data_IF_162309339406
#
_entry.id   IF_162309339406
#
_cell.length_a   1.000
_cell.length_b   1.000
_cell.length_c   1.000
_cell.angle_alpha   90.00
_cell.angle_beta   90.00
_cell.angle_gamma   90.00
#
_symmetry.space_group_name_H-M   'P 1'
#
loop_
_entity.id
_entity.type
_entity.pdbx_description
1 polymer ?
#
# COMPACT_ATOMS: atom_id res chain seq x y z
N UNK A 1 17.34 0.66 -12.08
CA UNK A 1 17.24 0.26 -13.55
C UNK A 1 16.50 1.31 -14.58
N UNK A 2 15.86 2.26 -13.58
CA UNK A 2 15.06 3.12 -14.70
C UNK A 2 15.91 3.68 -15.78
N UNK A 3 16.86 4.10 -15.55
CA UNK A 3 17.78 4.99 -15.54
C UNK A 3 18.22 4.29 -17.33
N UNK A 4 18.65 3.25 -17.06
CA UNK A 4 19.39 2.62 -18.24
C UNK A 4 18.48 2.20 -19.33
N UNK A 5 17.14 1.99 -18.57
CA UNK A 5 15.56 0.95 -19.75
C UNK A 5 15.44 2.61 -20.15
N UNK A 6 15.13 3.59 -19.77
CA UNK A 6 14.62 4.86 -20.56
C UNK A 6 15.99 5.45 -21.57
N UNK A 7 16.82 5.57 -21.61
CA UNK A 7 17.81 5.43 -22.60
C UNK A 7 17.86 4.68 -23.39
N UNK A 8 17.68 3.32 -23.25
CA UNK A 8 17.42 2.17 -24.51
C UNK A 8 16.26 2.37 -25.06
N UNK A 9 15.07 3.18 -24.46
CA UNK A 9 14.11 3.02 -24.89
C UNK A 9 13.67 4.15 -26.14
N UNK A 10 14.52 5.14 -25.49
CA UNK A 10 14.45 6.68 -26.33
C UNK A 10 15.34 6.48 -27.63
N UNK A 11 16.46 5.99 -27.68
CA UNK A 11 17.05 5.54 -28.60
C UNK A 11 16.46 4.26 -29.72
N UNK A 12 15.88 3.20 -28.72
CA UNK A 12 14.96 3.10 -29.87
C UNK A 12 14.09 3.71 -30.68
N UNK A 13 12.84 4.49 -30.24
CA UNK A 13 12.64 5.38 -30.73
C UNK A 13 13.17 6.56 -31.87
N UNK A 14 13.56 6.96 -31.59
CA UNK A 14 14.49 7.82 -31.98
C UNK A 14 15.23 6.76 -33.78
N UNK A 15 15.62 5.54 -33.34
CA UNK A 15 15.76 4.70 -34.71
C UNK A 15 14.91 4.36 -35.40
N UNK A 16 13.35 4.35 -34.81
CA UNK A 16 12.33 3.75 -35.43
C UNK A 16 12.08 5.18 -36.01
N UNK A 17 11.62 6.31 -35.23
CA UNK A 17 11.29 7.39 -36.31
C UNK A 17 11.81 7.55 -37.74
N UNK A 18 13.60 7.33 -37.34
CA UNK A 18 14.55 7.71 -38.39
C UNK A 18 14.03 6.94 -39.49
N UNK A 19 13.48 5.35 -39.32
CA UNK A 19 13.52 4.91 -40.91
C UNK A 19 12.59 5.53 -41.40
N UNK A 20 11.19 5.54 -40.35
CA UNK A 20 10.20 6.28 -41.69
C UNK A 20 10.45 7.80 -42.44
N UNK A 21 11.58 8.01 -41.98
CA UNK A 21 12.15 9.44 -42.73
C UNK A 21 12.56 9.09 -44.29
N UNK A 22 12.90 8.03 -44.11
CA UNK A 22 13.53 7.32 -45.94
C UNK A 22 12.42 6.62 -46.68
N UNK A 23 11.03 6.72 -46.59
CA UNK A 23 10.06 5.95 -46.78
C UNK A 23 8.69 7.10 -46.88
N UNK A 24 9.14 7.95 -47.70
CA UNK A 24 8.56 9.27 -48.16
C UNK A 24 6.48 8.91 -48.36
N UNK A 25 6.52 7.64 -48.65
CA UNK A 25 5.05 7.71 -49.71
C UNK A 25 4.51 7.01 -48.51
N UNK A 26 4.64 5.73 -47.40
CA UNK A 26 4.35 5.28 -46.50
C UNK A 26 4.36 6.22 -44.99
N UNK A 27 5.40 7.19 -44.80
CA UNK A 27 5.58 8.07 -43.78
C UNK A 27 4.46 8.41 -42.52
N UNK A 28 3.63 9.05 -43.14
CA UNK A 28 1.91 9.48 -42.10
C UNK A 28 1.17 8.31 -41.73
N UNK A 29 1.27 7.03 -42.79
CA UNK A 29 0.90 5.70 -42.07
C UNK A 29 1.68 5.18 -40.93
N UNK A 30 3.00 5.00 -41.13
CA UNK A 30 4.15 4.38 -39.92
C UNK A 30 3.98 5.68 -38.70
N UNK A 31 3.78 6.65 -38.80
CA UNK A 31 3.46 7.45 -37.98
C UNK A 31 1.93 7.46 -36.66
N UNK A 32 1.38 7.28 -37.92
CA UNK A 32 -0.10 7.10 -37.30
C UNK A 32 -0.28 6.03 -36.61
N UNK A 33 -0.06 4.68 -37.49
CA UNK A 33 0.23 3.07 -36.69
C UNK A 33 1.31 3.12 -35.26
N UNK A 34 2.28 3.89 -35.09
CA UNK A 34 2.90 4.00 -33.96
C UNK A 34 2.47 4.71 -32.98
N UNK A 35 1.49 5.66 -33.18
CA UNK A 35 0.44 6.53 -32.26
C UNK A 35 -0.46 5.86 -31.86
N UNK A 36 -1.26 5.10 -32.79
CA UNK A 36 -2.08 4.39 -32.22
C UNK A 36 -1.58 2.88 -31.51
N UNK A 37 -0.02 2.53 -31.80
CA UNK A 37 0.06 1.31 -31.16
C UNK A 37 0.32 2.26 -29.15
N UNK A 38 1.52 2.95 -29.71
CA UNK A 38 1.45 4.01 -28.10
C UNK A 38 -0.52 4.22 -27.58
N UNK A 39 -1.21 4.62 -28.12
CA UNK A 39 -2.49 5.00 -27.48
C UNK A 39 -2.86 3.68 -26.71
N UNK A 40 -2.59 2.76 -27.46
CA UNK A 40 -3.25 1.50 -26.99
C UNK A 40 -2.75 0.75 -26.19
N UNK A 41 -1.55 0.65 -26.08
CA UNK A 41 -0.25 0.53 -24.61
C UNK A 41 -0.84 1.31 -23.66
N UNK A 42 -0.99 2.72 -23.58
CA UNK A 42 -1.79 3.71 -23.01
C UNK A 42 -2.64 3.22 -22.13
N UNK A 43 -4.00 2.47 -23.39
CA UNK A 43 -5.54 2.84 -23.00
C UNK A 43 -5.30 0.81 -22.40
N UNK A 44 -4.47 0.10 -22.62
CA UNK A 44 -4.69 -0.79 -21.82
C UNK A 44 -4.08 -0.96 -20.22
N UNK A 45 -2.71 -0.15 -20.02
CA UNK A 45 -2.28 0.27 -18.93
C UNK A 45 -3.21 1.11 -17.93
N UNK A 46 -3.99 1.89 -18.39
CA UNK A 46 -5.54 2.53 -17.57
C UNK A 46 -6.14 1.67 -17.13
N UNK A 47 -6.96 0.75 -18.16
CA UNK A 47 -7.82 -0.35 -18.04
C UNK A 47 -6.89 -1.48 -17.18
N UNK A 48 -5.79 -1.67 -17.37
CA UNK A 48 -5.38 -2.90 -16.12
C UNK A 48 -5.40 -1.98 -14.64
N UNK A 49 -5.20 -0.57 -14.50
CA UNK A 49 -4.94 -0.12 -13.42
C UNK A 49 -5.93 0.05 -12.78
N UNK A 50 -7.19 0.82 -13.53
CA UNK A 50 -8.63 1.51 -12.72
C UNK A 50 -9.45 -0.04 -13.03
N UNK A 51 -9.06 -0.97 -13.15
CA UNK A 51 -10.42 -1.88 -13.34
C UNK A 51 -9.68 -3.27 -12.87
N UNK A 52 -8.98 -4.00 -13.49
CA UNK A 52 -8.36 -4.70 -12.74
C UNK A 52 -7.82 -4.84 -11.59
N UNK A 53 -6.64 -4.18 -11.28
CA UNK A 53 -6.22 -3.93 -10.20
C UNK A 53 -7.51 -3.89 -8.94
N UNK A 54 -8.09 -2.72 -8.86
CA UNK A 54 -9.27 -2.61 -8.34
C UNK A 54 -9.99 -4.15 -7.60
N UNK A 55 -9.90 -5.03 -8.87
CA UNK A 55 -10.49 -5.67 -8.28
C UNK A 55 -9.55 -7.46 -7.69
N UNK A 56 -8.11 -7.50 -8.51
CA UNK A 56 -7.61 -8.28 -8.38
C UNK A 56 -6.82 -8.04 -6.57
N UNK A 57 -6.48 -6.88 -6.57
CA UNK A 57 -5.78 -6.59 -5.43
C UNK A 57 -5.93 -5.69 -4.67
N UNK A 58 -7.94 -5.67 -4.19
CA UNK A 58 -8.85 -4.90 -3.30
C UNK A 58 -7.58 -4.68 -1.69
N UNK A 59 -7.32 -5.25 -1.40
CA UNK A 59 -5.81 -5.16 0.12
C UNK A 59 -4.96 -4.01 -0.51
N UNK A 60 -4.35 -3.88 -1.25
CA UNK A 60 -3.01 -3.37 -2.31
C UNK A 60 -3.37 -2.10 -1.91
N UNK A 61 -4.05 -1.65 -2.09
CA UNK A 61 -4.83 0.21 -2.19
C UNK A 61 -4.56 1.10 -0.86
N UNK A 62 -4.18 -0.07 0.19
CA UNK A 62 -4.20 0.55 1.87
C UNK A 62 -5.50 1.91 2.28
N UNK A 63 -6.76 1.23 1.18
CA UNK A 63 -8.04 1.52 2.28
C UNK A 63 -8.31 0.97 3.17
N UNK A 64 -9.23 1.84 3.96
CA UNK A 64 -9.29 1.20 5.32
C UNK A 64 -8.56 1.95 6.18
N UNK A 65 -7.29 2.34 6.09
CA UNK A 65 -6.62 3.04 7.49
C UNK A 65 -6.88 3.88 7.69
N UNK A 66 -7.73 5.23 6.71
CA UNK A 66 -8.48 6.20 7.20
C UNK A 66 -9.07 5.97 8.49
N UNK A 67 -10.21 5.12 8.10
CA UNK A 67 -11.40 4.79 8.76
C UNK A 67 -11.25 3.98 10.15
N UNK A 68 -10.21 3.33 9.60
CA UNK A 68 -8.72 2.51 11.12
C UNK A 68 -8.64 3.58 12.16
N UNK A 69 -7.61 4.63 11.48
CA UNK A 69 -7.31 5.35 12.62
C UNK A 69 -8.57 6.66 12.91
N UNK A 70 -9.53 6.92 11.87
CA UNK A 70 -10.86 7.22 12.63
C UNK A 70 -11.16 6.72 13.95
N UNK A 71 -11.42 5.91 13.74
CA UNK A 71 -11.75 4.49 15.08
C UNK A 71 -11.42 4.83 16.28
N UNK A 72 -9.35 4.86 16.19
CA UNK A 72 -8.79 4.59 17.37
C UNK A 72 -8.67 5.74 18.01
N UNK A 73 -8.35 6.87 17.08
CA UNK A 73 -8.14 8.03 17.75
C UNK A 73 -8.99 8.82 19.02
N UNK A 74 -9.73 7.86 19.22
CA UNK A 74 -10.83 8.66 20.55
C UNK A 74 -10.17 7.60 21.75
N UNK A 75 -9.31 5.93 21.11
CA UNK A 75 -8.88 5.48 22.74
C UNK A 75 -7.20 5.48 22.66
N UNK A 76 -6.83 7.25 22.52
CA UNK A 76 -5.50 7.60 22.47
C UNK A 76 -4.75 6.66 24.03
N UNK A 77 -5.67 6.51 25.08
CA UNK A 77 -5.17 5.40 26.36
C UNK A 77 -4.61 4.12 26.23
N UNK A 78 -5.11 3.69 25.36
CA UNK A 78 -5.34 1.78 25.04
C UNK A 78 -4.15 1.45 24.12
N UNK A 79 -3.38 0.48 23.97
CA UNK A 79 -1.97 -0.23 23.21
C UNK A 79 -3.11 -0.44 21.85
N UNK A 80 -2.62 -0.43 21.20
CA UNK A 80 -3.11 -0.61 19.76
C UNK A 80 -2.08 -0.94 18.64
N UNK A 81 -1.99 -2.76 18.70
CA UNK A 81 -1.37 -3.57 17.71
C UNK A 81 -2.64 -3.85 16.44
N UNK A 82 -1.38 -3.46 15.91
CA UNK A 82 -1.88 -3.41 13.89
C UNK A 82 -1.18 -4.29 13.38
N UNK A 83 -1.94 -5.16 12.58
CA UNK A 83 -1.32 -5.97 11.22
C UNK A 83 -0.23 -4.81 10.45
N UNK A 84 0.88 -5.80 10.26
CA UNK A 84 1.56 -5.39 9.34
C UNK A 84 1.53 -6.00 8.01
N UNK A 85 0.65 -6.54 7.42
CA UNK A 85 0.03 -7.08 6.64
C UNK A 85 -0.36 -6.87 5.25
N UNK A 86 -0.40 -5.39 5.59
CA UNK A 86 -0.86 -4.47 4.41
C UNK A 86 0.73 -3.19 4.41
N UNK A 87 1.91 -3.91 4.32
CA UNK A 87 3.25 -3.52 4.69
C UNK A 87 3.87 -2.27 5.64
N UNK A 88 3.83 -0.95 5.39
CA UNK A 88 4.10 -0.10 6.17
C UNK A 88 2.75 1.26 6.77
N UNK A 89 1.66 0.50 7.15
CA UNK A 89 0.55 1.13 7.60
C UNK A 89 0.94 2.04 8.66
N UNK A 90 2.29 2.05 9.18
CA UNK A 90 2.89 3.44 10.15
C UNK A 90 2.56 4.85 9.65
N UNK A 91 3.00 4.96 8.19
CA UNK A 91 3.47 6.32 7.73
C UNK A 91 2.10 6.80 7.33
N UNK A 92 0.92 5.92 7.07
CA UNK A 92 -0.24 6.70 6.93
C UNK A 92 -1.20 6.49 8.24
N UNK A 93 -0.46 5.67 9.13
CA UNK A 93 -0.88 6.35 10.56
C UNK A 93 -0.58 7.77 11.08
N UNK A 94 0.51 8.18 10.82
CA UNK A 94 1.52 9.30 11.25
C UNK A 94 0.60 10.93 10.17
N UNK A 95 0.32 10.41 9.30
CA UNK A 95 -0.57 11.13 8.43
C UNK A 95 -1.80 11.26 8.50
N UNK A 96 -2.27 10.45 9.38
CA UNK A 96 -4.00 10.47 9.60
C UNK A 96 -4.32 11.21 10.97
N UNK A 97 -3.68 10.61 11.80
CA UNK A 97 -3.42 11.01 13.14
C UNK A 97 -2.74 12.52 13.40
N UNK A 98 -2.10 12.82 12.39
CA UNK A 98 -1.47 13.86 12.45
C UNK A 98 -0.08 13.92 13.37
N UNK A 99 -0.17 13.44 14.06
CA UNK A 99 1.15 12.70 14.55
C UNK A 99 2.52 13.79 14.80
N UNK A 100 2.68 14.33 16.01
CA UNK A 100 3.75 15.65 15.98
C UNK A 100 5.18 14.94 15.46
N UNK A 101 5.68 15.37 14.39
CA UNK A 101 7.39 14.87 13.57
C UNK A 101 7.94 14.70 14.74
N UNK A 102 8.40 15.71 15.91
CA UNK A 102 9.33 15.54 16.63
C UNK A 102 8.74 14.22 17.76
N UNK A 103 7.68 14.77 18.27
CA UNK A 103 7.46 13.10 18.74
C UNK A 103 7.44 11.81 18.22
N UNK A 104 7.56 11.69 17.02
CA UNK A 104 7.37 10.80 16.30
C UNK A 104 9.29 10.07 16.20
N UNK A 105 10.18 11.36 16.33
CA UNK A 105 11.62 11.09 16.01
C UNK A 105 12.20 10.56 17.35
N UNK A 106 11.51 11.21 18.35
CA UNK A 106 12.31 10.68 19.45
C UNK A 106 11.72 9.54 20.33
N UNK A 107 10.35 8.56 19.74
CA UNK A 107 10.41 7.72 20.59
C UNK A 107 10.03 6.25 19.71
N UNK A 108 10.11 6.52 18.30
CA UNK A 108 9.46 5.56 17.22
C UNK A 108 10.85 4.53 17.53
N UNK A 109 10.32 2.83 17.64
CA UNK A 109 11.54 1.99 17.67
C UNK A 109 11.43 1.33 16.19
N UNK A 110 12.32 1.01 15.14
CA UNK A 110 12.65 0.61 14.41
C UNK A 110 12.94 -1.23 14.17
N UNK A 111 12.77 -1.60 13.14
CA UNK A 111 12.90 -3.26 13.05
C UNK A 111 14.73 -2.97 12.78
N UNK A 112 15.13 -4.37 12.90
CA UNK A 112 16.88 -4.27 12.47
C UNK A 112 16.70 -3.87 10.93
N UNK A 113 18.15 -4.18 10.51
CA UNK A 113 18.26 -3.71 9.14
C UNK A 113 17.75 -5.22 8.59
N UNK A 114 17.44 -5.07 7.48
CA UNK A 114 17.28 -6.39 6.36
C UNK A 114 18.17 -6.67 5.58
N UNK A 115 18.54 -7.65 4.64
CA UNK A 115 19.67 -7.93 3.73
C UNK A 115 19.67 -6.63 2.78
N UNK A 116 19.60 -5.62 2.65
CA UNK A 116 19.63 -4.54 1.61
C UNK A 116 19.93 -3.23 2.90
N UNK A 117 19.62 -3.00 4.20
CA UNK A 117 20.25 -1.95 5.11
C UNK A 117 19.19 -1.21 5.50
N UNK A 118 17.76 -1.70 5.00
CA UNK A 118 16.34 -0.95 5.48
C UNK A 118 15.38 -1.85 6.54
N UNK A 119 15.30 -0.80 7.56
CA UNK A 119 14.37 -0.56 8.30
C UNK A 119 13.41 -0.21 8.58
N UNK A 120 12.51 -0.91 8.85
CA UNK A 120 10.96 -0.24 9.33
C UNK A 120 10.32 -0.05 10.45
N UNK A 121 9.88 0.86 10.52
CA UNK A 121 9.30 1.31 11.95
C UNK A 121 8.08 0.67 12.86
N UNK A 122 8.49 -0.08 13.83
CA UNK A 122 7.66 -1.08 14.60
C UNK A 122 6.75 -0.86 15.71
N UNK A 123 7.16 0.25 16.21
CA UNK A 123 5.87 1.37 16.79
C UNK A 123 6.35 2.27 17.12
N UNK A 124 5.12 3.16 17.62
CA UNK A 124 5.47 4.85 18.17
C UNK A 124 4.13 5.18 18.80
N UNK A 125 4.37 6.12 19.78
CA UNK A 125 3.55 6.03 21.17
C UNK A 125 2.60 5.18 21.83
N UNK A 126 1.00 4.32 21.29
CA UNK A 126 0.33 3.61 21.41
C UNK A 126 0.20 2.72 20.83
N UNK A 127 1.22 2.98 19.57
CA UNK A 127 0.64 1.74 18.16
C UNK A 127 2.25 0.63 18.36
N UNK A 128 1.49 -0.39 18.25
CA UNK A 128 2.23 -1.65 17.49
C UNK A 128 2.22 -1.93 16.08
N UNK A 129 3.51 -2.28 15.42
CA UNK A 129 2.79 -2.81 13.75
C UNK A 129 3.58 -4.28 13.93
N UNK A 130 3.32 -5.44 13.93
CA UNK A 130 3.82 -6.69 13.64
C UNK A 130 2.68 -7.34 13.17
N UNK A 131 3.48 -8.81 12.24
CA UNK A 131 2.58 -10.04 11.96
C UNK A 131 1.73 -10.24 13.02
N UNK A 132 0.57 -10.45 12.61
CA UNK A 132 -0.97 -11.10 13.70
C UNK A 132 -1.19 -12.97 13.70
N UNK A 133 -0.08 -13.12 14.76
CA UNK A 133 -0.23 -14.67 15.19
C UNK A 133 -1.59 -14.73 16.79
N UNK A 134 -3.07 -14.09 16.12
CA UNK A 134 -3.83 -14.15 17.27
C UNK A 134 -3.76 -15.37 18.65
N UNK A 135 -3.73 -16.08 18.37
CA UNK A 135 -3.93 -17.20 19.54
C UNK A 135 -2.56 -16.91 20.26
N UNK A 136 -1.39 -16.56 19.65
CA UNK A 136 -0.15 -15.94 20.44
C UNK A 136 -0.08 -14.63 21.54
N UNK A 137 -0.31 -13.81 20.64
CA UNK A 137 -1.16 -12.20 20.92
C UNK A 137 -1.90 -11.97 22.18
N UNK A 138 -3.25 -12.41 21.63
CA UNK A 138 -4.34 -12.35 23.06
C UNK A 138 -4.06 -12.07 24.09
N UNK A 139 -3.26 -13.56 24.91
CA UNK A 139 -3.19 -13.95 26.39
C UNK A 139 -1.61 -13.23 26.69
N UNK A 140 -1.10 -12.67 25.59
CA UNK A 140 0.01 -11.49 26.13
C UNK A 140 0.16 -9.50 26.35
N UNK A 141 -1.52 -9.79 25.49
CA UNK A 141 -2.02 -8.01 25.59
C UNK A 141 -3.18 -8.15 26.20
N UNK A 142 -3.63 -8.44 27.32
CA UNK A 142 -4.63 -8.09 27.77
C UNK A 142 -5.26 -6.64 28.00
N UNK A 143 -5.96 -6.28 27.83
CA UNK A 143 -6.61 -4.62 27.65
C UNK A 143 -6.33 -4.06 26.63
N UNK A 144 -5.85 -4.48 25.70
CA UNK A 144 -5.07 -3.87 24.25
C UNK A 144 -6.32 -4.33 22.85
N UNK A 145 -6.30 -3.36 22.37
CA UNK A 145 -7.46 -3.41 20.63
C UNK A 145 -6.05 -3.75 20.00
N UNK A 146 -6.45 -5.20 19.16
CA UNK A 146 -5.80 -5.86 18.06
C UNK A 146 -6.45 -5.52 16.90
N UNK A 147 -5.72 -4.93 15.68
CA UNK A 147 -5.94 -4.84 14.67
C UNK A 147 -5.28 -6.06 13.35
N UNK A 148 -6.40 -6.76 13.43
CA UNK A 148 -6.19 -7.71 11.89
C UNK A 148 -6.77 -7.66 10.93
N UNK A 149 -5.96 -8.49 9.72
CA UNK A 149 -7.14 -9.28 9.01
C UNK A 149 -8.18 -9.96 9.31
N UNK A 150 -9.34 -10.22 8.56
CA UNK A 150 -10.23 -11.82 8.06
C UNK A 150 -9.24 -12.57 7.79
N UNK A 151 -8.55 -13.07 7.54
CA UNK A 151 -7.65 -13.96 8.07
C UNK A 151 -6.74 -14.44 8.75
N UNK A 152 -6.55 -12.99 9.62
CA UNK A 152 -6.07 -12.94 10.77
C UNK A 152 -6.67 -13.41 11.90
N UNK A 153 -8.00 -13.02 12.05
CA UNK A 153 -8.45 -12.70 12.88
C UNK A 153 -9.64 -13.75 13.32
N UNK A 154 -9.80 -14.91 13.97
CA UNK A 154 -10.63 -16.22 13.94
C UNK A 154 -11.86 -15.24 14.37
N UNK A 155 -13.17 -16.07 13.72
CA UNK A 155 -14.30 -15.63 13.73
C UNK A 155 -15.22 -15.91 14.97
N UNK A 156 -14.98 -16.30 16.24
CA UNK A 156 -15.19 -16.31 17.40
C UNK A 156 -14.35 -15.23 18.25
N UNK A 157 -13.51 -14.58 17.89
CA UNK A 157 -13.12 -13.32 18.33
C UNK A 157 -14.01 -12.55 18.68
N UNK A 158 -13.87 -11.52 19.60
CA UNK A 158 -14.66 -9.83 19.91
C UNK A 158 -14.18 -8.95 18.84
N UNK A 159 -15.06 -9.19 17.85
CA UNK A 159 -14.89 -8.34 16.85
C UNK A 159 -15.60 -7.25 17.36
N UNK A 160 -15.39 -5.93 17.69
CA UNK A 160 -15.70 -4.46 18.30
C UNK A 160 -16.12 -3.79 17.09
N UNK A 161 -15.51 -3.83 16.14
CA UNK A 161 -14.84 -3.23 14.83
C UNK A 161 -14.39 -3.79 13.24
N UNK A 162 -15.79 -3.95 12.61
CA UNK A 162 -15.15 -3.89 11.07
C UNK A 162 -14.82 -2.66 10.36
N UNK A 163 -13.73 -2.72 9.47
CA UNK A 163 -13.83 -1.92 8.66
C UNK A 163 -13.04 -1.83 8.03
N UNK A 164 -14.44 -1.13 6.79
CA UNK A 164 -14.62 -1.29 5.02
C UNK A 164 -14.13 -0.07 4.78
N UNK A 165 -13.25 -0.16 3.43
CA UNK A 165 -13.07 0.80 2.96
C UNK A 165 -13.79 1.64 1.88
N UNK A 166 -13.89 2.35 1.67
CA UNK A 166 -14.82 3.11 0.41
C UNK A 166 -15.28 2.00 -0.87
N UNK A 167 -14.22 1.18 -1.23
CA UNK A 167 -14.77 0.48 -2.36
C UNK A 167 -15.33 -1.05 -1.89
N UNK A 168 -15.77 -0.93 -0.25
CA UNK A 168 -16.29 -1.69 0.07
C UNK A 168 -16.06 -3.36 0.75
N UNK A 169 -14.63 -3.46 0.67
CA UNK A 169 -13.88 -3.82 1.20
C UNK A 169 -13.51 -3.76 2.69
N UNK A 170 -13.17 -5.42 3.00
CA UNK A 170 -13.24 -5.45 4.50
C UNK A 170 -11.81 -5.92 4.64
N UNK A 171 -11.30 -4.29 5.06
CA UNK A 171 -9.54 -4.23 5.62
C UNK A 171 -9.24 -4.87 6.92
N UNK A 172 -10.00 -4.69 7.84
CA UNK A 172 -9.82 -4.72 9.08
C UNK A 172 -10.26 -5.21 9.86
N UNK A 173 -10.41 -6.15 11.00
CA UNK A 173 -11.22 -6.15 12.32
C UNK A 173 -10.27 -6.09 13.11
N UNK A 174 -10.82 -5.37 14.30
CA UNK A 174 -10.30 -4.65 15.41
C UNK A 174 -11.64 -5.39 16.43
N UNK A 175 -10.63 -6.53 17.37
CA UNK A 175 -11.04 -7.32 19.14
C UNK A 175 -10.25 -6.09 19.66
N UNK A 176 -11.83 -6.09 20.34
CA UNK A 176 -10.97 -5.98 21.67
C UNK A 176 -10.80 -7.16 22.77
N UNK A 177 -9.49 -7.06 23.15
CA UNK A 177 -8.89 -8.20 24.39
C UNK A 177 -8.90 -7.90 25.61
#
# INVERSE_FOLDING_TARGET
MVIPLTVISAYGLITILSWFRGLRKIRSWGYLALSLLIIWGFARYEHMYWVHMAKEFPFSSQYGVKELVDYIKEKENQKIIVTDRYDQPYILFLFYLKYPPQRFQEEHSLSAKDKYGFSTVRSFGNYEFVPIDFDSLKPQNLGSLIVGTDEEIPNEANIVKRIYGENGYLYFEAVAN
#
